data_IF_102393453105
#
_entry.id   IF_102393453105
#
_cell.length_a   1.000
_cell.length_b   1.000
_cell.length_c   1.000
_cell.angle_alpha   90.00
_cell.angle_beta   90.00
_cell.angle_gamma   90.00
#
_symmetry.space_group_name_H-M   'P 1'
#
loop_
_entity.id
_entity.type
_entity.pdbx_description
1 polymer ?
#
# COMPACT_ATOMS: atom_id res chain seq x y z
N UNK A 1 32.94 22.50 -6.35
CA UNK A 1 33.00 23.38 -8.04
C UNK A 1 33.76 22.60 -9.14
N UNK A 2 32.91 22.21 -9.83
CA UNK A 2 31.90 22.25 -10.75
C UNK A 2 31.14 20.85 -11.11
N UNK A 3 29.97 21.23 -11.29
CA UNK A 3 28.84 19.81 -11.63
C UNK A 3 29.19 19.82 -12.99
N UNK A 4 28.34 18.97 -13.63
CA UNK A 4 27.92 18.76 -15.46
C UNK A 4 28.20 17.75 -16.05
N UNK A 5 27.67 16.88 -16.83
CA UNK A 5 25.92 16.63 -16.25
C UNK A 5 25.92 15.19 -17.54
N UNK A 6 24.94 14.37 -17.47
CA UNK A 6 24.40 13.07 -18.78
C UNK A 6 24.57 13.65 -20.00
N UNK A 7 24.51 12.43 -20.43
CA UNK A 7 23.47 11.63 -21.90
C UNK A 7 24.49 11.10 -22.45
N UNK A 8 24.58 10.03 -22.95
CA UNK A 8 24.31 9.28 -24.42
C UNK A 8 25.06 8.31 -24.21
N UNK A 9 23.82 6.80 -24.73
CA UNK A 9 24.11 5.65 -25.40
C UNK A 9 25.72 5.11 -24.62
N UNK A 10 24.83 3.48 -24.20
CA UNK A 10 25.57 2.74 -25.00
C UNK A 10 24.17 1.52 -24.66
N UNK A 11 23.72 0.55 -26.09
CA UNK A 11 23.23 -0.32 -25.95
C UNK A 11 23.72 -1.62 -25.31
N UNK A 12 23.35 -1.68 -24.26
CA UNK A 12 24.14 -2.92 -23.53
C UNK A 12 22.82 -4.01 -23.45
N UNK A 13 23.73 -5.36 -24.33
CA UNK A 13 22.64 -6.80 -24.00
C UNK A 13 21.70 -7.49 -22.93
N UNK A 14 21.17 -8.28 -23.39
CA UNK A 14 19.86 -8.53 -22.22
C UNK A 14 20.66 -9.59 -21.06
N UNK A 15 21.44 -8.54 -20.64
CA UNK A 15 21.53 -9.04 -19.28
C UNK A 15 20.19 -9.76 -18.41
N UNK A 16 19.98 -11.32 -18.07
CA UNK A 16 19.43 -12.12 -18.20
C UNK A 16 18.74 -11.23 -16.73
N UNK A 17 17.94 -10.68 -16.44
CA UNK A 17 17.30 -10.06 -15.18
C UNK A 17 16.86 -11.56 -14.24
N UNK A 18 17.60 -11.81 -13.49
CA UNK A 18 16.96 -13.27 -12.52
C UNK A 18 15.99 -12.21 -11.35
N UNK A 19 14.87 -12.42 -11.90
CA UNK A 19 13.73 -11.96 -10.93
C UNK A 19 13.62 -12.92 -9.83
N UNK A 20 14.77 -12.38 -8.48
CA UNK A 20 14.18 -13.23 -7.54
C UNK A 20 12.95 -13.65 -6.98
N UNK A 21 12.09 -14.05 -6.97
CA UNK A 21 11.21 -14.11 -6.45
C UNK A 21 10.95 -13.22 -5.19
N UNK A 22 10.24 -12.46 -4.90
CA UNK A 22 10.44 -11.88 -3.14
C UNK A 22 10.26 -12.75 -2.52
N UNK A 23 11.29 -13.31 -1.94
CA UNK A 23 11.04 -14.18 -0.51
C UNK A 23 9.94 -13.78 0.61
N UNK A 24 9.84 -12.04 0.50
CA UNK A 24 8.84 -11.60 1.64
C UNK A 24 7.52 -12.11 0.94
N UNK A 25 6.44 -12.08 2.06
CA UNK A 25 5.06 -12.10 1.42
C UNK A 25 4.07 -11.23 1.66
N UNK A 26 4.11 -10.39 0.55
CA UNK A 26 3.44 -9.65 1.06
C UNK A 26 1.67 -9.91 1.00
N UNK A 27 0.68 -9.21 1.74
CA UNK A 27 -0.77 -9.64 1.57
C UNK A 27 -1.60 -8.18 1.31
N UNK A 28 -2.39 -9.14 0.26
CA UNK A 28 -3.59 -7.80 -0.59
C UNK A 28 -4.71 -8.01 -0.43
N UNK A 29 -5.72 -7.48 0.16
CA UNK A 29 -6.76 -7.04 0.64
C UNK A 29 -7.75 -6.17 0.16
N UNK A 30 -9.28 -6.28 -0.84
CA UNK A 30 -9.47 -5.39 -1.33
C UNK A 30 -11.54 -5.89 -1.33
N UNK A 31 -12.07 -4.99 -1.23
CA UNK A 31 -13.28 -4.76 -0.70
C UNK A 31 -13.79 -3.32 -1.79
N UNK A 32 -15.22 -4.05 -2.58
CA UNK A 32 -16.15 -2.89 -3.63
C UNK A 32 -17.22 -3.89 -3.14
N UNK A 33 -18.11 -2.92 -4.08
CA UNK A 33 -19.59 -3.31 -3.56
C UNK A 33 -20.54 -2.90 -2.71
N UNK A 34 -19.87 -2.04 -1.57
CA UNK A 34 -20.53 -2.07 -1.16
C UNK A 34 -21.35 -0.82 -1.03
N UNK A 35 -22.66 -0.91 -0.55
CA UNK A 35 -23.36 0.21 -0.63
C UNK A 35 -23.65 0.62 1.01
N UNK A 36 -22.91 1.72 2.12
CA UNK A 36 -23.10 2.49 2.89
C UNK A 36 -21.53 2.78 3.98
N UNK A 37 -21.88 3.85 4.12
CA UNK A 37 -20.34 4.87 4.44
C UNK A 37 -19.78 3.58 5.57
N UNK A 38 -18.23 3.86 5.20
CA UNK A 38 -17.29 3.09 6.13
C UNK A 38 -17.37 1.74 6.11
N UNK A 39 -18.29 1.12 6.04
CA UNK A 39 -17.89 -0.76 6.00
C UNK A 39 -17.26 -1.55 5.32
N UNK A 40 -16.59 -1.00 4.19
CA UNK A 40 -15.44 -1.16 3.36
C UNK A 40 -14.43 -1.21 3.76
N UNK A 41 -14.01 0.29 4.71
CA UNK A 41 -12.95 0.69 5.61
C UNK A 41 -12.26 -0.26 6.67
N UNK A 42 -13.42 -0.84 7.12
CA UNK A 42 -13.66 -2.16 8.33
C UNK A 42 -12.72 -3.37 8.11
N UNK A 43 -13.85 -3.81 6.76
CA UNK A 43 -13.49 -4.99 6.18
C UNK A 43 -12.17 -5.27 5.62
N UNK A 44 -11.69 -3.89 4.98
CA UNK A 44 -10.21 -3.73 4.73
C UNK A 44 -9.09 -3.79 5.77
N UNK A 45 -9.26 -3.23 6.84
CA UNK A 45 -8.45 -3.18 7.73
C UNK A 45 -8.25 -4.42 8.54
N UNK A 46 -9.46 -5.31 8.68
CA UNK A 46 -10.14 -7.06 9.18
C UNK A 46 -8.87 -7.81 8.33
N UNK A 47 -9.17 -7.59 7.17
CA UNK A 47 -8.36 -8.36 5.94
C UNK A 47 -6.89 -8.36 5.78
N UNK A 48 -6.11 -7.19 6.20
CA UNK A 48 -5.20 -6.96 6.42
C UNK A 48 -4.19 -7.67 7.82
N UNK A 49 -5.20 -6.76 8.88
CA UNK A 49 -4.73 -8.07 10.13
C UNK A 49 -4.82 -9.40 10.27
N UNK A 50 -5.99 -10.17 9.56
CA UNK A 50 -6.03 -11.55 9.30
C UNK A 50 -4.63 -11.96 8.23
N UNK A 51 -4.52 -10.58 7.28
CA UNK A 51 -2.84 -10.90 6.42
C UNK A 51 -1.53 -11.01 7.60
N UNK A 52 -1.38 -10.32 7.97
CA UNK A 52 -0.12 -9.44 9.26
C UNK A 52 0.57 -10.85 8.99
N UNK A 53 0.24 -11.93 8.99
CA UNK A 53 1.28 -12.91 9.08
C UNK A 53 2.43 -13.68 8.11
N UNK A 54 1.58 -12.57 6.82
CA UNK A 54 2.62 -12.58 5.15
C UNK A 54 3.62 -11.44 5.33
N UNK A 55 3.41 -10.19 5.95
CA UNK A 55 4.12 -9.21 6.30
C UNK A 55 4.06 -8.28 7.12
N UNK A 56 5.26 -7.74 8.46
CA UNK A 56 5.34 -7.00 9.14
C UNK A 56 5.93 -5.45 9.22
N UNK A 57 5.98 -5.53 8.07
CA UNK A 57 6.96 -4.49 7.95
C UNK A 57 6.77 -3.04 7.68
N UNK A 58 5.08 -3.08 7.22
CA UNK A 58 4.67 -1.85 6.68
C UNK A 58 2.91 -2.45 6.02
N UNK A 59 2.21 -1.41 6.77
CA UNK A 59 0.83 -1.48 6.06
C UNK A 59 0.11 -0.88 5.18
N UNK A 60 -0.65 -0.53 4.64
CA UNK A 60 -1.29 0.44 3.60
C UNK A 60 -3.14 0.41 3.12
N UNK A 61 -3.49 1.20 3.28
CA UNK A 61 -4.94 1.20 2.86
C UNK A 61 -5.34 2.44 1.93
N UNK A 62 -5.65 1.92 0.75
CA UNK A 62 -5.96 3.30 -0.08
C UNK A 62 -7.45 2.97 -0.57
N UNK A 63 -8.21 4.43 -0.94
CA UNK A 63 -10.15 4.08 -0.50
C UNK A 63 -10.39 5.30 -1.68
N UNK A 64 -11.16 5.91 -2.49
CA UNK A 64 -11.93 6.00 -3.08
C UNK A 64 -12.75 7.44 -2.11
N UNK A 65 -12.50 8.47 -1.84
CA UNK A 65 -13.27 9.99 -1.71
C UNK A 65 -13.93 10.67 -2.50
N UNK A 66 -14.52 11.50 -1.86
CA UNK A 66 -15.14 12.52 -3.22
C UNK A 66 -14.18 12.98 -3.96
N UNK A 67 -13.13 13.37 -3.67
CA UNK A 67 -11.61 14.13 -4.26
C UNK A 67 -10.74 13.69 -5.01
N UNK A 68 -11.16 12.21 -5.11
CA UNK A 68 -10.46 11.25 -5.72
C UNK A 68 -9.55 9.75 -4.99
N UNK A 69 -9.10 9.23 -5.16
CA UNK A 69 -8.32 7.94 -4.26
C UNK A 69 -7.10 8.68 -3.29
N UNK A 70 -7.71 8.25 -1.88
CA UNK A 70 -6.47 8.66 -1.12
C UNK A 70 -5.75 7.10 -0.07
N UNK A 71 -4.31 7.46 -0.29
CA UNK A 71 -3.82 6.42 0.93
C UNK A 71 -3.49 7.10 1.96
N UNK A 72 -3.76 5.73 2.65
CA UNK A 72 -2.89 5.85 4.35
C UNK A 72 -1.72 4.60 4.04
N UNK A 73 -0.45 4.82 4.29
CA UNK A 73 0.35 4.07 4.67
C UNK A 73 1.14 4.35 5.37
N UNK A 74 1.88 3.26 6.33
CA UNK A 74 2.83 3.62 7.11
C UNK A 74 3.99 2.41 7.29
N UNK A 75 4.75 2.43 7.99
CA UNK A 75 6.03 1.43 8.59
C UNK A 75 5.46 0.93 9.78
N UNK A 76 5.41 -0.45 9.87
CA UNK A 76 5.14 -1.35 11.15
C UNK A 76 3.85 -1.90 10.67
N UNK A 77 3.23 -2.87 12.20
CA UNK A 77 2.04 -3.24 12.11
C UNK A 77 0.83 -2.81 11.48
N UNK A 78 -0.05 -3.67 11.18
CA UNK A 78 -1.22 -3.31 11.05
C UNK A 78 -1.96 -2.24 12.20
N UNK A 79 -2.19 -2.89 13.02
CA UNK A 79 -2.64 -2.11 14.49
C UNK A 79 -2.20 -0.59 14.86
N UNK A 80 -1.01 -0.54 14.60
CA UNK A 80 -0.05 0.50 14.35
C UNK A 80 -0.20 1.61 13.55
N UNK A 81 -0.20 1.21 12.41
CA UNK A 81 0.14 2.11 11.09
C UNK A 81 -1.88 2.43 11.44
N UNK A 82 -2.52 1.93 11.43
CA UNK A 82 -4.59 2.76 11.24
C UNK A 82 -4.81 2.51 12.80
N UNK A 83 -4.50 3.57 13.56
CA UNK A 83 -5.12 4.17 14.62
C UNK A 83 -6.48 4.44 14.83
N UNK A 84 -7.20 3.94 15.81
CA UNK A 84 -8.88 4.57 15.59
C UNK A 84 -9.11 5.96 15.35
N UNK A 85 -8.45 6.63 15.36
CA UNK A 85 -8.55 8.24 14.84
C UNK A 85 -8.43 7.94 12.96
N UNK A 86 -7.08 7.44 12.59
CA UNK A 86 -7.19 7.45 11.37
C UNK A 86 -8.59 6.40 10.17
N UNK A 87 -8.98 5.36 11.47
CA UNK A 87 -9.84 4.36 10.75
C UNK A 87 -11.26 5.46 11.47
N UNK A 88 -12.11 5.97 11.43
CA UNK A 88 -12.19 7.08 12.23
C UNK A 88 -12.44 8.13 10.61
N UNK A 89 -11.29 8.68 9.76
CA UNK A 89 -11.12 9.27 9.12
C UNK A 89 -11.81 8.54 7.49
N UNK A 90 -11.57 7.71 7.68
CA UNK A 90 -12.13 6.84 6.60
C UNK A 90 -13.12 6.36 6.05
N UNK A 91 -13.49 6.25 7.66
CA UNK A 91 -15.45 5.98 7.81
C UNK A 91 -16.29 7.38 7.46
N UNK A 92 -16.09 8.49 7.61
CA UNK A 92 -16.43 9.52 7.47
C UNK A 92 -16.45 10.19 6.17
N UNK A 93 -15.27 10.26 5.33
CA UNK A 93 -14.42 10.89 4.09
C UNK A 93 -14.59 9.48 3.03
N UNK A 94 -15.09 8.13 2.93
CA UNK A 94 -15.14 7.14 2.01
C UNK A 94 -15.96 6.58 1.88
#
# INVERSE_FOLDING_TARGET
MLSIDKTANSCRSPEKMIFERPREKCGIFAVTGYRGPGRAAILAYLGLLALQHRGRESAGIAYCSSGGLELLKGMSLVDQVFTRRLLSCILYYG
#
